data_IF_297931496229
#
_entry.id   IF_297931496229
#
_cell.length_a   1.000
_cell.length_b   1.000
_cell.length_c   1.000
_cell.angle_alpha   90.00
_cell.angle_beta   90.00
_cell.angle_gamma   90.00
#
_symmetry.space_group_name_H-M   'P 1'
#
loop_
_entity.id
_entity.type
_entity.pdbx_description
1 polymer ?
#
# COMPACT_ATOMS: atom_id res chain seq x y z
N UNK A 1 3.01 -3.81 14.33
CA UNK A 1 4.19 -4.51 14.12
C UNK A 1 4.94 -2.97 14.71
N UNK A 2 6.20 -3.38 14.54
CA UNK A 2 7.39 -2.60 15.18
C UNK A 2 7.86 -1.56 14.11
N UNK A 3 7.33 -0.03 14.37
CA UNK A 3 8.54 0.38 13.45
C UNK A 3 10.33 0.72 13.62
N UNK A 4 10.56 0.35 12.63
CA UNK A 4 12.24 0.27 12.38
C UNK A 4 13.05 1.65 13.06
N UNK A 5 12.23 2.77 12.58
CA UNK A 5 12.73 4.09 13.53
C UNK A 5 12.91 4.24 14.70
N UNK A 6 11.88 3.80 15.29
CA UNK A 6 11.68 4.50 16.70
C UNK A 6 10.90 2.94 17.81
N UNK A 7 10.74 2.48 17.62
CA UNK A 7 10.35 1.25 17.81
C UNK A 7 8.60 1.38 18.64
N UNK A 8 8.23 2.19 17.82
CA UNK A 8 6.68 2.19 18.31
C UNK A 8 5.66 1.01 17.85
N UNK A 9 4.51 1.13 18.32
CA UNK A 9 3.62 0.38 17.45
C UNK A 9 3.12 1.19 16.07
N UNK A 10 2.51 0.17 15.41
CA UNK A 10 2.28 0.84 14.02
C UNK A 10 1.00 0.14 13.78
N UNK A 11 -0.24 1.37 13.17
CA UNK A 11 -1.10 1.27 12.83
C UNK A 11 -1.40 0.04 11.57
N UNK A 12 -2.14 -0.48 11.35
CA UNK A 12 -2.07 -1.63 10.04
C UNK A 12 -2.80 -1.10 9.05
N UNK A 13 -2.60 -0.77 7.51
CA UNK A 13 -3.92 -0.26 6.82
C UNK A 13 -3.13 -0.77 5.69
N UNK A 14 -3.46 0.03 4.42
CA UNK A 14 -2.82 -0.16 3.30
C UNK A 14 -2.90 1.10 2.38
N UNK A 15 -2.25 0.75 1.03
CA UNK A 15 -1.90 2.05 0.53
C UNK A 15 -2.80 1.52 -1.08
N UNK A 16 -3.29 2.14 -1.74
CA UNK A 16 -3.64 2.66 -2.92
C UNK A 16 -2.76 3.92 -3.48
N UNK A 17 -2.26 2.89 -4.74
CA UNK A 17 -1.78 3.88 -5.47
C UNK A 17 -2.75 4.33 -7.31
N UNK A 18 -3.34 5.57 -7.34
CA UNK A 18 -3.75 5.72 -8.72
C UNK A 18 -2.86 6.90 -9.52
N UNK A 19 -2.63 6.30 -10.48
CA UNK A 19 -1.63 7.12 -11.55
C UNK A 19 -0.31 7.34 -10.78
N UNK A 20 0.13 8.10 -10.15
CA UNK A 20 1.18 9.16 -9.65
C UNK A 20 1.14 9.73 -8.39
N UNK A 21 -0.16 9.17 -7.79
CA UNK A 21 -0.23 9.37 -6.19
C UNK A 21 -0.48 8.42 -5.41
N UNK A 22 0.07 8.49 -4.06
CA UNK A 22 0.10 7.22 -3.10
C UNK A 22 -0.80 7.72 -1.76
N UNK A 23 -1.78 7.16 -2.08
CA UNK A 23 -2.86 7.28 -0.50
C UNK A 23 -2.60 6.35 0.14
N UNK A 24 -2.93 6.61 1.67
CA UNK A 24 -3.04 6.01 2.98
C UNK A 24 -4.55 5.37 3.34
N UNK A 25 -4.63 4.69 3.44
CA UNK A 25 -6.01 4.07 4.27
C UNK A 25 -5.88 2.98 5.32
N UNK A 26 -6.64 3.21 6.04
CA UNK A 26 -7.00 2.27 7.71
C UNK A 26 -7.46 1.10 7.44
N UNK A 27 -7.31 0.16 8.06
CA UNK A 27 -7.71 -1.44 8.05
C UNK A 27 -9.14 -1.59 7.09
N UNK A 28 -10.11 -0.63 8.10
CA UNK A 28 -11.42 -0.55 8.04
C UNK A 28 -11.68 -0.11 6.16
N UNK A 29 -11.25 1.09 5.91
CA UNK A 29 -11.19 1.74 4.51
C UNK A 29 -10.46 1.01 3.43
N UNK A 30 -9.52 -0.08 3.59
CA UNK A 30 -9.06 -1.21 3.00
C UNK A 30 -10.33 -2.01 2.68
N UNK A 31 -11.12 -2.56 3.58
CA UNK A 31 -12.19 -3.52 2.86
C UNK A 31 -13.16 -2.48 1.78
N UNK A 32 -12.99 -1.59 2.07
CA UNK A 32 -14.21 -1.06 0.84
C UNK A 32 -14.00 -1.41 -0.50
N UNK A 33 -14.43 -1.73 -1.56
CA UNK A 33 -14.11 -2.40 -2.99
C UNK A 33 -14.15 -1.39 -3.69
N UNK A 34 -14.34 0.37 -3.61
CA UNK A 34 -14.69 1.34 -4.30
C UNK A 34 -13.56 2.10 -5.03
N UNK A 35 -12.94 1.82 -5.30
CA UNK A 35 -11.71 2.68 -5.95
C UNK A 35 -10.61 2.08 -7.41
N UNK A 36 -10.75 2.92 -7.95
CA UNK A 36 -10.67 2.90 -9.58
C UNK A 36 -9.31 3.74 -9.94
N UNK A 37 -8.32 3.13 -11.10
CA UNK A 37 -7.61 3.69 -12.17
C UNK A 37 -6.37 3.55 -11.58
N UNK A 38 -4.84 3.11 -12.68
CA UNK A 38 -5.01 2.96 -14.38
C UNK A 38 -3.56 3.02 -14.65
N UNK A 39 -2.54 1.92 -15.60
CA UNK A 39 -1.69 1.51 -16.28
C UNK A 39 -0.54 2.63 -16.26
N UNK A 40 0.95 1.79 -15.98
CA UNK A 40 1.72 2.40 -16.17
C UNK A 40 3.36 0.76 -16.98
N UNK A 41 3.66 1.45 -17.55
CA UNK A 41 4.36 0.06 -18.74
C UNK A 41 5.94 -0.10 -18.49
N UNK A 42 7.05 0.28 -17.81
CA UNK A 42 8.02 0.85 -17.20
C UNK A 42 8.73 0.33 -16.20
N UNK A 43 8.06 -0.90 -15.49
CA UNK A 43 9.22 -0.77 -14.34
C UNK A 43 8.50 -2.36 -13.69
N UNK A 44 9.37 -3.01 -12.75
CA UNK A 44 9.01 -4.25 -11.98
C UNK A 44 7.43 -3.93 -11.53
N UNK A 45 6.36 -4.82 -11.78
CA UNK A 45 4.84 -4.23 -11.28
C UNK A 45 5.37 -5.03 -9.46
N UNK A 46 5.30 -4.02 -8.64
CA UNK A 46 5.27 -4.44 -7.21
C UNK A 46 3.54 -4.73 -6.87
N UNK A 47 3.18 -5.69 -6.17
CA UNK A 47 1.83 -5.55 -5.61
C UNK A 47 0.99 -6.38 -6.96
N UNK A 48 1.38 -7.07 -8.16
CA UNK A 48 1.03 -7.42 -8.86
C UNK A 48 -0.29 -8.04 -8.91
N UNK A 49 -0.41 -8.94 -7.83
CA UNK A 49 -1.57 -9.59 -7.89
C UNK A 49 -2.93 -8.89 -7.27
N UNK A 50 -2.35 -7.73 -6.86
CA UNK A 50 -3.52 -7.09 -6.05
C UNK A 50 -3.99 -5.80 -6.84
N UNK A 51 -3.88 -5.31 -8.43
CA UNK A 51 -4.80 -4.90 -8.75
C UNK A 51 -6.11 -4.77 -8.79
N UNK A 52 -6.99 -3.91 -7.86
CA UNK A 52 -8.61 -3.31 -8.44
C UNK A 52 -8.78 -2.43 -9.08
N UNK A 53 -10.10 -3.16 -10.02
CA UNK A 53 -10.03 -1.55 -11.04
C UNK A 53 -9.22 -0.58 -11.16
N UNK A 54 -8.40 -1.09 -11.73
CA UNK A 54 -6.39 -0.56 -12.20
C UNK A 54 -6.03 0.35 -11.51
N UNK A 55 -6.42 0.08 -9.76
CA UNK A 55 -5.25 0.79 -8.80
C UNK A 55 -4.23 -0.30 -8.21
N UNK A 56 -3.20 -0.57 -7.94
CA UNK A 56 -2.41 -1.27 -7.18
C UNK A 56 -2.95 -1.04 -5.77
N UNK A 57 -3.79 -1.96 -4.94
CA UNK A 57 -3.81 -2.10 -3.63
C UNK A 57 -2.46 -2.73 -2.86
N UNK A 58 -2.38 -2.25 -1.21
CA UNK A 58 -1.28 -3.23 -0.77
C UNK A 58 -1.58 -3.51 0.68
N UNK A 59 -2.04 -3.86 0.97
CA UNK A 59 -2.95 -4.58 2.18
C UNK A 59 -1.89 -4.72 3.36
N UNK A 60 -0.59 -5.07 3.08
CA UNK A 60 0.16 -4.98 4.34
C UNK A 60 1.51 -4.30 4.60
N UNK A 61 0.45 -2.69 4.56
CA UNK A 61 1.22 -1.55 5.05
C UNK A 61 1.11 -1.54 6.37
N UNK A 62 1.53 -0.94 7.32
CA UNK A 62 2.05 -0.12 8.55
C UNK A 62 2.47 1.77 8.44
N UNK A 63 1.61 2.30 9.01
CA UNK A 63 1.80 3.67 9.38
C UNK A 63 2.45 3.71 10.63
N UNK A 64 3.76 4.50 10.84
CA UNK A 64 4.04 4.81 12.22
C UNK A 64 3.55 6.21 11.95
N UNK A 65 2.36 6.87 13.39
CA UNK A 65 1.97 8.20 13.66
C UNK A 65 2.74 8.91 13.92
N UNK A 66 4.06 8.46 15.13
CA UNK A 66 4.81 9.01 15.43
C UNK A 66 6.10 9.62 14.65
N UNK A 67 6.40 9.07 13.44
CA UNK A 67 7.64 9.06 12.68
C UNK A 67 6.79 9.59 10.81
N UNK A 68 5.60 9.49 10.96
CA UNK A 68 4.93 9.85 9.85
C UNK A 68 5.61 9.48 8.56
N UNK A 69 5.90 8.06 8.92
CA UNK A 69 6.28 6.67 8.16
C UNK A 69 5.59 5.59 7.67
N UNK A 70 5.23 5.18 6.40
CA UNK A 70 4.83 3.97 5.80
C UNK A 70 5.87 3.18 5.79
N UNK A 71 5.50 1.82 6.23
CA UNK A 71 6.22 0.37 5.45
C UNK A 71 5.17 -0.68 5.24
N UNK A 72 5.73 -1.16 4.09
CA UNK A 72 4.80 -1.95 3.23
C UNK A 72 5.72 -3.11 2.84
N UNK A 73 4.81 -4.43 3.21
CA UNK A 73 5.67 -5.65 2.92
C UNK A 73 4.68 -5.82 1.42
N UNK A 74 5.92 -6.12 0.43
CA UNK A 74 5.19 -6.63 -1.20
C UNK A 74 5.43 -7.78 -1.56
N UNK A 75 4.97 -8.53 -2.41
CA UNK A 75 4.95 -9.61 -3.24
C UNK A 75 5.46 -9.00 -5.01
N UNK A 76 5.99 -9.44 -5.32
CA UNK A 76 7.24 -9.47 -6.03
C UNK A 76 6.37 -10.22 -7.42
N UNK A 77 6.01 -9.70 -8.33
CA UNK A 77 5.70 -10.80 -9.25
C UNK A 77 7.09 -11.16 -10.24
N UNK A 78 6.89 -12.82 -10.70
CA UNK A 78 8.02 -13.15 -11.01
C UNK A 78 8.14 -12.64 -12.89
N UNK A 79 9.15 -12.17 -13.48
CA UNK A 79 10.46 -11.93 -14.20
C UNK A 79 9.03 -12.56 -15.55
#
# INVERSE_FOLDING_TARGET
>A
MKCPICDSEMEKGGIFADTIYVYWYNEEEVKEDTITLKVRTSGVPIGKNNFVLGTTRIENAYLCKKCKKIVGVFDIARY
#
